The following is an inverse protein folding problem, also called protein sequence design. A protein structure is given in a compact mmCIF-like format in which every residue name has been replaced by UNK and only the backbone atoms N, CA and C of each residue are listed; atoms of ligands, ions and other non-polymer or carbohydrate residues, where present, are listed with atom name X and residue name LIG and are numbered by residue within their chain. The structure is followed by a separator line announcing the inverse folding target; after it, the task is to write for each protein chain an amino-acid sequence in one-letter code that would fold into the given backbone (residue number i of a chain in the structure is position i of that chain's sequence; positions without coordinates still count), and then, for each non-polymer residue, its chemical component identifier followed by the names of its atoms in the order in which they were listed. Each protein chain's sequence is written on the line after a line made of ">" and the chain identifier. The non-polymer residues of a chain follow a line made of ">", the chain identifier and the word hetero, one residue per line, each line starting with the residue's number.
data_IF_213205246532
#
_entry.id   IF_213205246532
#
_cell.length_a   1.000
_cell.length_b   1.000
_cell.length_c   1.000
_cell.angle_alpha   90.00
_cell.angle_beta   90.00
_cell.angle_gamma   90.00
#
_symmetry.space_group_name_H-M   'P 1'
#
loop_
_entity.id
_entity.type
_entity.pdbx_description
1 polymer ?
#
# COMPACT_ATOMS: atom_id res chain seq x y z
N UNK A 1 -2.61 -20.92 -40.69
CA UNK A 1 -1.87 -22.00 -41.69
C UNK A 1 -3.35 -22.88 -42.29
N UNK A 2 -4.45 -22.13 -41.89
CA UNK A 2 -6.05 -23.19 -41.94
C UNK A 2 -6.14 -23.48 -43.73
N UNK A 3 -5.58 -22.93 -44.93
CA UNK A 3 -6.04 -22.58 -46.04
C UNK A 3 -4.71 -23.65 -46.87
N UNK A 4 -3.47 -23.85 -45.88
CA UNK A 4 -2.61 -24.75 -46.28
C UNK A 4 -2.62 -25.86 -47.35
N UNK A 5 -2.28 -26.31 -48.34
CA UNK A 5 -2.63 -27.37 -49.39
C UNK A 5 -1.85 -28.24 -48.68
N UNK A 6 -2.44 -29.82 -48.64
CA UNK A 6 -1.08 -30.78 -47.99
C UNK A 6 -1.90 -31.78 -48.83
N UNK A 7 -1.19 -32.95 -49.29
CA UNK A 7 -1.01 -33.86 -50.05
C UNK A 7 -1.62 -35.43 -49.22
N UNK A 8 -2.43 -36.33 -49.23
CA UNK A 8 -3.64 -37.21 -48.62
C UNK A 8 -2.28 -38.35 -48.63
N UNK A 9 -2.36 -39.76 -48.09
CA UNK A 9 -1.72 -41.12 -48.22
C UNK A 9 -2.34 -41.32 -49.76
N UNK A 10 -3.44 -41.07 -50.57
CA UNK A 10 -3.96 -41.16 -51.84
C UNK A 10 -3.86 -40.48 -52.53
N UNK A 11 -3.00 -39.79 -52.03
CA UNK A 11 -2.39 -38.65 -53.32
C UNK A 11 -3.28 -37.65 -53.57
N UNK A 12 -4.63 -37.43 -53.33
CA UNK A 12 -5.50 -36.34 -53.14
C UNK A 12 -5.13 -35.14 -52.58
N UNK A 13 -5.22 -34.00 -52.63
CA UNK A 13 -4.73 -32.76 -51.90
C UNK A 13 -6.21 -32.12 -51.47
N UNK A 14 -5.75 -32.30 -49.88
CA UNK A 14 -7.06 -31.52 -49.01
C UNK A 14 -6.33 -30.33 -47.93
N UNK A 15 -6.82 -29.59 -47.17
CA UNK A 15 -6.71 -28.55 -46.98
C UNK A 15 -6.25 -28.61 -44.92
N UNK A 16 -5.23 -28.09 -44.87
CA UNK A 16 -4.83 -28.73 -43.60
C UNK A 16 -5.59 -28.18 -42.41
N UNK A 17 -6.75 -27.43 -42.37
CA UNK A 17 -7.86 -27.63 -41.24
C UNK A 17 -8.51 -28.41 -41.55
N UNK A 18 -8.92 -28.91 -42.70
CA UNK A 18 -9.86 -30.30 -42.72
C UNK A 18 -9.06 -31.38 -42.24
N UNK A 19 -8.13 -31.65 -42.22
CA UNK A 19 -7.22 -32.48 -41.81
C UNK A 19 -7.03 -32.10 -39.41
N UNK A 20 -6.68 -31.26 -39.42
CA UNK A 20 -5.88 -31.25 -37.67
C UNK A 20 -7.23 -30.74 -37.35
N UNK A 21 -8.30 -30.61 -38.08
CA UNK A 21 -9.74 -30.50 -37.20
C UNK A 21 -10.27 -31.72 -37.00
N UNK A 22 -10.10 -32.71 -37.41
CA UNK A 22 -10.46 -34.48 -37.30
C UNK A 22 -10.33 -35.29 -36.26
N UNK A 23 -10.60 -36.43 -35.84
CA UNK A 23 -10.56 -36.71 -34.29
C UNK A 23 -9.46 -38.11 -35.52
N UNK A 24 -8.41 -38.29 -34.47
CA UNK A 24 -7.25 -39.31 -34.58
C UNK A 24 -7.17 -40.55 -36.29
N UNK A 25 -8.42 -40.85 -36.69
CA UNK A 25 -8.32 -41.43 -37.87
C UNK A 25 -9.55 -40.64 -38.41
N UNK A 26 -9.59 -40.51 -39.65
CA UNK A 26 -10.54 -39.39 -40.49
C UNK A 26 -10.95 -40.51 -41.65
N UNK A 27 -11.66 -40.15 -42.43
CA UNK A 27 -12.77 -40.75 -43.91
C UNK A 27 -11.79 -39.11 -45.23
N UNK A 28 -11.31 -40.58 -45.84
CA UNK A 28 -10.56 -39.23 -46.94
C UNK A 28 -11.68 -37.99 -47.08
N UNK A 29 -11.73 -36.81 -47.04
CA UNK A 29 -12.49 -36.10 -47.37
C UNK A 29 -12.64 -35.94 -48.93
N UNK A 30 -11.99 -36.44 -50.01
CA UNK A 30 -11.67 -36.32 -51.52
C UNK A 30 -12.45 -37.68 -52.04
N UNK A 31 -11.46 -38.82 -51.48
CA UNK A 31 -12.38 -39.87 -52.30
C UNK A 31 -12.95 -40.93 -51.68
N UNK A 32 -13.25 -40.77 -50.40
CA UNK A 32 -14.41 -41.51 -49.55
C UNK A 32 -13.93 -42.77 -49.26
N UNK A 33 -12.94 -43.46 -50.26
CA UNK A 33 -12.95 -44.61 -49.99
C UNK A 33 -11.79 -45.50 -49.21
N UNK A 34 -11.28 -44.21 -48.38
CA UNK A 34 -10.67 -45.05 -47.14
C UNK A 34 -10.32 -43.94 -46.06
N UNK A 35 -10.35 -44.51 -44.49
CA UNK A 35 -9.87 -44.24 -43.60
C UNK A 35 -8.12 -43.91 -43.41
N UNK A 36 -7.73 -42.18 -43.09
CA UNK A 36 -6.55 -42.41 -42.76
C UNK A 36 -6.22 -41.51 -41.25
N UNK A 37 -4.70 -41.42 -40.90
CA UNK A 37 -4.32 -40.72 -39.56
C UNK A 37 -3.86 -39.17 -40.09
N UNK A 38 -4.19 -38.83 -38.89
CA UNK A 38 -3.54 -36.81 -38.92
C UNK A 38 -2.36 -37.23 -38.97
N UNK A 39 -1.74 -38.14 -38.27
CA UNK A 39 -0.47 -38.73 -38.11
C UNK A 39 0.54 -39.06 -39.12
N UNK A 40 -0.19 -40.04 -39.93
CA UNK A 40 0.00 -40.19 -41.52
C UNK A 40 0.43 -39.29 -42.42
N UNK A 41 -0.54 -38.62 -42.24
CA UNK A 41 -1.06 -37.24 -43.69
C UNK A 41 0.49 -36.09 -42.89
N UNK A 42 0.99 -35.94 -41.48
CA UNK A 42 1.72 -35.03 -41.44
C UNK A 42 3.26 -35.57 -41.35
N UNK A 43 3.61 -36.76 -41.33
CA UNK A 43 4.83 -37.52 -41.42
C UNK A 43 5.28 -37.61 -42.97
N UNK A 44 4.09 -37.31 -43.89
CA UNK A 44 4.70 -37.36 -45.36
C UNK A 44 5.90 -36.57 -45.56
N UNK A 45 6.83 -37.13 -46.56
CA UNK A 45 7.98 -36.11 -46.29
C UNK A 45 7.56 -34.51 -47.01
N UNK A 46 6.88 -34.41 -48.10
CA UNK A 46 6.49 -33.61 -48.60
C UNK A 46 5.56 -32.38 -47.83
N UNK A 47 4.51 -32.99 -47.04
CA UNK A 47 3.26 -32.65 -46.20
C UNK A 47 4.42 -31.56 -45.04
N UNK A 48 5.52 -32.39 -44.51
CA UNK A 48 6.44 -32.07 -43.16
C UNK A 48 7.41 -30.60 -43.60
N UNK A 49 7.31 -30.68 -45.64
CA UNK A 49 8.14 -29.73 -46.28
C UNK A 49 7.46 -28.23 -45.96
N UNK A 50 6.19 -28.77 -46.41
CA UNK A 50 5.24 -27.48 -46.83
C UNK A 50 4.62 -26.90 -45.53
N UNK A 51 4.74 -27.90 -44.90
CA UNK A 51 4.52 -27.13 -43.17
C UNK A 51 5.54 -26.51 -42.54
N UNK A 52 6.44 -26.97 -42.91
CA UNK A 52 7.72 -26.62 -42.09
C UNK A 52 7.90 -25.23 -43.10
N UNK A 53 8.03 -25.07 -44.12
CA UNK A 53 7.97 -23.84 -45.08
C UNK A 53 7.65 -22.45 -44.53
N UNK A 54 6.09 -22.97 -44.73
CA UNK A 54 4.90 -22.12 -44.09
C UNK A 54 4.83 -21.45 -42.56
N UNK A 55 5.71 -22.18 -41.66
CA UNK A 55 5.95 -21.78 -40.43
C UNK A 55 7.17 -21.12 -40.54
N UNK A 56 8.28 -21.32 -41.36
CA UNK A 56 9.47 -20.37 -41.53
C UNK A 56 9.40 -18.66 -42.08
N UNK A 57 8.04 -19.41 -43.10
CA UNK A 57 7.91 -17.98 -43.68
C UNK A 57 6.89 -17.09 -42.53
N UNK A 58 6.21 -17.55 -41.79
CA UNK A 58 5.28 -16.76 -40.94
C UNK A 58 6.81 -16.35 -39.81
N UNK A 59 7.02 -17.12 -38.92
CA UNK A 59 8.42 -16.84 -38.79
C UNK A 59 8.86 -15.45 -39.16
N UNK A 60 9.37 -15.23 -40.44
CA UNK A 60 10.39 -14.21 -41.19
C UNK A 60 9.37 -13.18 -41.35
N UNK A 61 8.11 -13.15 -41.45
CA UNK A 61 7.24 -12.29 -41.36
C UNK A 61 7.09 -11.26 -40.03
N UNK A 62 6.65 -12.53 -39.16
CA UNK A 62 7.08 -12.18 -37.38
C UNK A 62 8.29 -10.91 -37.37
N UNK A 63 9.35 -11.53 -37.71
CA UNK A 63 10.43 -11.37 -37.61
C UNK A 63 11.16 -9.62 -38.35
N UNK A 64 10.46 -9.54 -39.45
CA UNK A 64 10.41 -8.28 -40.18
C UNK A 64 9.43 -7.13 -39.66
N UNK A 65 8.26 -7.57 -38.89
CA UNK A 65 7.18 -6.59 -38.55
C UNK A 65 8.52 -6.28 -37.21
N UNK A 66 9.05 -6.93 -36.53
CA UNK A 66 9.69 -6.73 -35.29
C UNK A 66 11.05 -5.84 -35.59
N UNK A 67 11.40 -6.18 -36.51
CA UNK A 67 12.36 -5.07 -37.18
C UNK A 67 11.83 -3.60 -37.54
N UNK A 68 11.01 -3.41 -38.34
CA UNK A 68 10.50 -2.28 -38.16
C UNK A 68 9.83 -1.74 -37.39
N UNK A 69 9.13 -2.11 -35.81
CA UNK A 69 9.17 -1.41 -34.70
C UNK A 69 10.97 -1.26 -34.48
N UNK A 70 12.02 -1.99 -34.22
CA UNK A 70 12.83 -1.80 -33.92
C UNK A 70 13.49 -0.36 -34.66
N UNK A 71 13.18 -0.01 -35.47
CA UNK A 71 13.62 1.34 -36.47
C UNK A 71 13.29 2.42 -35.73
N UNK A 72 12.23 2.29 -35.24
CA UNK A 72 11.75 3.52 -34.48
C UNK A 72 12.45 4.27 -33.47
N UNK A 73 13.09 3.29 -32.45
CA UNK A 73 14.52 3.21 -31.70
C UNK A 73 15.51 3.73 -32.31
N UNK A 74 16.14 3.10 -33.10
CA UNK A 74 17.99 3.15 -33.96
C UNK A 74 17.93 4.13 -34.06
N UNK A 75 17.66 5.61 -34.45
CA UNK A 75 17.83 6.89 -34.42
C UNK A 75 18.57 7.37 -33.42
N UNK A 76 17.76 6.92 -32.00
CA UNK A 76 17.97 7.78 -30.86
C UNK A 76 17.88 6.47 -29.53
N UNK A 77 18.63 5.41 -29.62
CA UNK A 77 18.37 4.43 -28.38
C UNK A 77 18.60 5.54 -27.07
N UNK A 78 19.26 5.82 -26.38
CA UNK A 78 19.38 6.54 -25.54
C UNK A 78 17.81 7.58 -24.98
N UNK A 79 17.98 8.43 -26.08
CA UNK A 79 16.37 9.05 -25.70
C UNK A 79 15.19 8.11 -25.18
N UNK A 80 14.70 6.94 -25.36
CA UNK A 80 13.81 5.85 -25.39
C UNK A 80 14.28 5.30 -24.09
N UNK A 81 15.75 4.57 -23.67
CA UNK A 81 15.80 4.07 -22.72
C UNK A 81 15.60 5.67 -21.49
N UNK A 82 16.57 6.46 -21.94
CA UNK A 82 15.97 7.78 -20.93
C UNK A 82 14.80 8.34 -20.13
N UNK A 83 14.02 8.55 -21.66
CA UNK A 83 12.42 8.46 -21.49
C UNK A 83 11.60 7.71 -20.42
N UNK A 84 12.43 6.20 -20.51
CA UNK A 84 11.69 5.20 -20.15
C UNK A 84 12.15 4.97 -18.01
N UNK A 85 13.53 5.74 -18.25
CA UNK A 85 14.24 5.90 -17.25
C UNK A 85 13.63 7.31 -16.30
N UNK A 86 12.86 7.89 -16.95
CA UNK A 86 12.62 9.28 -16.44
C UNK A 86 11.08 9.06 -15.83
N UNK A 87 10.60 8.03 -16.73
CA UNK A 87 8.73 7.88 -16.21
C UNK A 87 9.08 7.03 -14.34
N UNK A 88 9.55 6.32 -14.26
CA UNK A 88 10.13 5.90 -12.69
C UNK A 88 10.94 6.86 -11.94
N UNK A 89 11.75 7.86 -12.45
CA UNK A 89 12.40 9.08 -11.22
C UNK A 89 11.31 10.29 -11.43
N UNK A 90 10.26 10.55 -12.58
CA UNK A 90 8.93 11.05 -11.77
C UNK A 90 7.71 10.63 -10.94
N UNK A 91 7.77 9.18 -10.98
CA UNK A 91 6.75 8.52 -10.14
C UNK A 91 7.70 8.99 -8.29
N UNK A 92 9.06 8.79 -8.79
CA UNK A 92 9.51 8.59 -7.06
C UNK A 92 9.49 9.90 -6.60
N UNK A 93 9.37 11.01 -7.38
CA UNK A 93 9.15 12.36 -7.20
C UNK A 93 7.76 12.76 -6.56
N UNK A 94 7.02 12.41 -7.46
CA UNK A 94 5.56 12.37 -7.27
C UNK A 94 5.36 11.29 -5.46
N UNK A 95 5.73 10.05 -5.59
CA UNK A 95 5.77 9.72 -4.14
C UNK A 95 6.36 10.28 -2.89
N UNK A 96 7.69 11.18 -2.92
CA UNK A 96 8.07 12.13 -2.30
C UNK A 96 7.15 13.27 -1.44
N UNK A 97 6.64 13.71 -2.80
CA UNK A 97 5.53 15.05 -2.27
C UNK A 97 4.05 14.27 -1.46
N UNK A 98 3.89 13.33 -1.70
CA UNK A 98 2.76 12.58 -1.37
C UNK A 98 3.08 12.49 0.09
N UNK A 99 3.92 11.91 0.25
CA UNK A 99 4.16 11.32 2.05
C UNK A 99 4.77 12.67 2.82
N UNK A 100 5.29 13.42 2.15
CA UNK A 100 5.53 14.79 2.85
C UNK A 100 3.50 15.68 3.42
N UNK A 101 3.18 15.38 2.45
CA UNK A 101 1.84 16.10 2.49
C UNK A 101 0.95 15.16 3.85
N UNK A 102 0.89 13.60 3.68
CA UNK A 102 0.34 12.98 4.41
C UNK A 102 1.11 13.22 6.20
N UNK A 103 2.04 12.96 6.04
CA UNK A 103 3.34 12.93 7.37
C UNK A 103 2.80 14.39 8.25
N UNK A 104 2.87 16.06 7.27
CA UNK A 104 2.89 17.17 7.55
C UNK A 104 1.01 17.01 8.46
N UNK A 105 0.03 16.50 7.67
CA UNK A 105 -1.24 16.35 8.33
C UNK A 105 -1.45 15.60 9.16
N UNK A 106 -0.47 14.30 9.36
CA UNK A 106 -0.34 13.73 10.98
C UNK A 106 -0.13 14.17 12.18
N UNK A 107 1.12 15.20 11.51
CA UNK A 107 1.51 16.17 12.66
C UNK A 107 0.93 16.93 13.19
N UNK A 108 0.00 17.94 12.20
CA UNK A 108 -0.87 18.86 12.62
C UNK A 108 -2.59 18.38 13.42
N UNK A 109 -2.90 17.05 12.87
CA UNK A 109 -3.37 16.43 13.57
C UNK A 109 -3.13 16.27 15.05
N UNK A 110 -2.28 15.78 15.45
CA UNK A 110 -1.21 15.29 16.20
C UNK A 110 -0.81 16.37 17.47
N UNK A 111 -0.32 17.53 16.79
CA UNK A 111 0.06 18.62 17.57
C UNK A 111 -1.67 19.40 18.31
N UNK A 112 -2.50 19.11 17.13
CA UNK A 112 -3.68 20.30 17.79
C UNK A 112 -4.50 19.36 18.64
N UNK A 113 -4.42 17.94 18.57
CA UNK A 113 -5.04 16.98 19.60
C UNK A 113 -4.20 17.69 21.23
N UNK A 114 -2.40 17.29 21.09
CA UNK A 114 -2.12 17.68 22.37
C UNK A 114 -2.30 18.95 23.28
N UNK A 115 -3.06 20.33 22.04
CA UNK A 115 -3.44 21.32 22.23
C UNK A 115 -4.69 21.74 23.07
N UNK A 116 -5.33 21.27 22.26
CA UNK A 116 -6.86 20.36 23.03
C UNK A 116 -6.86 19.64 24.36
N UNK A 117 -5.94 18.81 24.24
CA UNK A 117 -5.86 18.03 26.14
C UNK A 117 -5.14 19.55 27.11
N UNK A 118 -4.48 19.92 26.53
CA UNK A 118 -4.22 21.22 27.75
C UNK A 118 -5.38 21.91 27.87
N UNK A 119 -6.04 22.55 26.57
CA UNK A 119 -7.20 23.03 27.48
C UNK A 119 -8.26 22.62 28.06
N UNK A 120 -8.23 21.23 28.12
CA UNK A 120 -9.64 20.31 28.52
C UNK A 120 -9.29 20.63 29.83
N UNK A 121 -7.45 20.35 30.21
CA UNK A 121 -6.63 20.54 31.70
C UNK A 121 -7.47 21.46 32.41
N UNK A 122 -6.97 22.59 31.57
CA UNK A 122 -7.29 23.94 32.19
C UNK A 122 -8.52 24.38 33.00
N UNK A 123 -9.79 23.91 31.85
CA UNK A 123 -10.88 24.43 31.79
C UNK A 123 -11.44 23.25 33.41
N UNK A 124 -11.36 21.54 33.26
CA UNK A 124 -11.07 21.06 34.43
C UNK A 124 -10.44 21.89 35.87
N UNK A 125 -9.61 22.05 35.67
CA UNK A 125 -8.61 22.46 36.51
C UNK A 125 -9.36 24.17 36.99
N UNK A 126 -9.91 24.78 36.34
CA UNK A 126 -10.35 26.35 36.60
C UNK A 126 -11.79 26.16 37.36
N UNK A 127 -12.49 24.50 37.32
CA UNK A 127 -13.73 24.28 37.76
C UNK A 127 -13.42 24.14 39.07
N UNK A 128 -12.74 23.32 39.36
CA UNK A 128 -12.19 22.53 40.44
C UNK A 128 -11.33 23.58 41.91
N UNK A 129 -11.02 25.04 40.99
CA UNK A 129 -10.16 25.89 41.77
C UNK A 129 -11.02 26.72 41.99
N UNK A 130 -12.20 27.49 41.04
CA UNK A 130 -12.93 28.34 41.53
C UNK A 130 -13.79 27.32 42.43
N UNK A 131 -14.07 26.54 42.63
CA UNK A 131 -14.44 25.78 44.15
C UNK A 131 -14.10 26.04 45.57
N UNK A 132 -12.46 25.84 45.32
CA UNK A 132 -11.54 26.46 45.98
C UNK A 132 -11.59 27.59 46.69
N UNK A 133 -11.73 28.46 45.82
CA UNK A 133 -11.91 29.78 45.96
C UNK A 133 -12.97 30.26 46.89
N UNK A 134 -13.82 29.73 46.26
CA UNK A 134 -15.52 29.78 47.44
C UNK A 134 -15.26 29.50 48.52
N UNK A 135 -14.57 28.41 48.78
CA UNK A 135 -14.30 27.88 50.40
C UNK A 135 -13.07 28.71 50.69
N UNK A 136 -12.18 29.25 50.52
CA UNK A 136 -11.18 30.11 51.23
C UNK A 136 -12.12 31.41 51.60
N UNK A 137 -12.63 31.88 50.34
CA UNK A 137 -13.50 32.95 51.29
C UNK A 137 -14.50 32.87 52.33
N UNK A 138 -15.06 31.74 52.48
CA UNK A 138 -15.58 31.26 53.50
C UNK A 138 -14.85 31.20 55.07
N UNK A 139 -13.64 30.58 54.74
CA UNK A 139 -12.77 30.34 55.52
C UNK A 139 -12.39 31.28 56.20
N UNK A 140 -12.00 32.40 55.04
CA UNK A 140 -11.02 34.19 55.78
C UNK A 140 -12.39 34.56 56.31
N UNK A 141 -13.19 34.74 55.65
CA UNK A 141 -14.87 35.48 56.97
C UNK A 141 -15.57 34.56 58.01
N UNK A 142 -15.14 33.61 58.01
CA UNK A 142 -14.71 32.75 59.24
C UNK A 142 -14.05 32.77 60.48
N UNK A 143 -12.47 33.41 59.84
CA UNK A 143 -11.58 33.52 60.58
C UNK A 143 -11.26 35.35 61.31
N UNK A 144 -12.40 35.95 60.54
CA UNK A 144 -12.19 37.14 60.72
C UNK A 144 -13.23 38.25 61.74
N UNK A 145 -14.07 36.96 61.55
CA UNK A 145 -15.68 36.79 62.34
C UNK A 145 -15.04 36.35 63.90
N UNK A 146 -14.00 36.04 64.07
CA UNK A 146 -13.46 35.24 64.97
C UNK A 146 -13.31 36.39 66.45
N UNK A 147 -14.01 35.69 67.25
CA UNK A 147 -13.62 36.87 68.69
C UNK A 147 -13.95 36.15 70.33
N UNK A 148 -13.20 36.26 70.84
CA UNK A 148 -12.95 35.64 72.62
C UNK A 148 -13.65 36.98 72.96
N UNK A 149 -15.04 36.68 73.46
CA UNK A 149 -16.14 37.92 74.56
C UNK A 149 -15.42 37.71 75.24
N UNK A 150 -15.53 38.59 76.43
CA UNK A 150 -14.65 39.07 77.74
C UNK A 150 -15.22 38.56 78.91
N UNK A 151 -16.24 37.92 78.70
CA UNK A 151 -17.00 37.33 79.72
C UNK A 151 -16.92 35.76 79.90
N UNK A 152 -16.22 35.48 78.65
CA UNK A 152 -15.75 33.67 78.79
C UNK A 152 -14.55 33.18 80.18
N UNK A 153 -14.80 32.07 80.89
CA UNK A 153 -13.52 31.89 81.72
C UNK A 153 -12.49 31.26 80.88
N UNK A 154 -11.10 31.61 81.55
CA UNK A 154 -9.88 31.47 81.19
C UNK A 154 -9.81 29.97 80.53
N UNK A 155 -10.67 28.67 81.03
CA UNK A 155 -10.27 27.82 80.41
C UNK A 155 -10.95 27.33 79.21
N UNK A 156 -12.31 27.71 78.57
CA UNK A 156 -12.75 28.17 77.72
C UNK A 156 -12.43 28.85 76.81
N UNK A 157 -11.66 30.38 77.11
CA UNK A 157 -10.74 30.99 76.14
C UNK A 157 -9.83 29.88 75.49
N UNK A 158 -8.77 29.70 76.11
CA UNK A 158 -8.24 28.43 76.02
C UNK A 158 -8.46 27.59 75.10
N UNK A 159 -9.19 26.64 75.25
CA UNK A 159 -10.08 25.51 74.59
C UNK A 159 -10.35 26.18 73.23
N UNK A 160 -11.02 27.35 73.12
CA UNK A 160 -11.33 27.64 71.86
C UNK A 160 -10.47 28.60 71.35
N UNK A 161 -9.17 29.08 71.94
CA UNK A 161 -7.97 29.33 70.91
C UNK A 161 -7.37 27.96 70.07
N UNK A 162 -7.31 27.12 70.96
CA UNK A 162 -6.45 25.73 70.20
C UNK A 162 -6.87 25.48 69.66
N UNK A 163 -8.64 25.56 69.28
CA UNK A 163 -9.63 24.94 68.44
C UNK A 163 -9.59 25.79 66.86
N UNK A 164 -9.14 27.09 67.37
CA UNK A 164 -9.16 28.29 65.83
C UNK A 164 -7.85 28.39 64.92
N UNK A 165 -6.39 28.01 66.34
CA UNK A 165 -5.54 27.65 65.85
C UNK A 165 -5.29 26.82 65.13
N UNK A 166 -5.74 25.31 65.10
CA UNK A 166 -5.60 24.36 64.55
C UNK A 166 -6.64 24.42 63.17
N UNK A 167 -7.99 24.74 63.06
CA UNK A 167 -8.76 25.57 61.94
C UNK A 167 -7.48 26.49 60.94
N UNK A 168 -7.15 27.53 61.36
CA UNK A 168 -6.05 28.45 60.66
C UNK A 168 -5.08 27.85 60.21
N UNK A 169 -4.37 26.89 61.17
CA UNK A 169 -3.09 26.23 59.95
C UNK A 169 -3.22 25.17 59.15
N UNK A 170 -4.72 24.14 59.15
CA UNK A 170 -5.54 23.34 57.93
C UNK A 170 -5.50 24.44 57.30
N UNK A 171 -6.01 25.91 57.42
CA UNK A 171 -6.92 26.34 56.15
C UNK A 171 -5.59 27.49 55.67
N UNK A 172 -4.29 27.30 56.23
CA UNK A 172 -3.16 27.89 55.59
C UNK A 172 -2.75 26.55 54.62
N UNK A 173 -2.33 25.96 54.97
CA UNK A 173 -2.26 24.85 54.24
C UNK A 173 -3.37 24.17 52.92
N UNK A 174 -4.43 24.50 53.30
CA UNK A 174 -5.45 24.47 52.37
C UNK A 174 -4.87 25.19 51.11
N UNK A 175 -4.68 26.88 51.51
CA UNK A 175 -4.52 28.18 50.44
C UNK A 175 -3.35 27.52 50.19
N UNK A 176 -2.29 26.99 50.60
CA UNK A 176 -1.21 26.75 49.60
C UNK A 176 -1.33 25.61 49.08
N UNK A 177 -1.44 24.96 49.26
CA UNK A 177 -2.10 23.66 47.98
C UNK A 177 -3.11 24.23 46.58
N UNK A 178 -3.62 24.89 46.93
CA UNK A 178 -4.49 25.70 46.35
C UNK A 178 -4.11 26.61 45.20
N UNK A 179 -2.81 27.15 45.75
CA UNK A 179 -1.96 28.56 45.45
C UNK A 179 -1.20 27.08 44.40
N UNK A 180 -0.43 25.96 44.83
CA UNK A 180 0.45 25.27 43.58
C UNK A 180 -0.35 25.11 42.46
N UNK A 181 -1.89 24.52 42.41
CA UNK A 181 -2.31 24.51 41.42
C UNK A 181 -2.43 25.61 40.25
N UNK A 182 -2.15 26.58 40.68
CA UNK A 182 -2.12 28.29 39.55
C UNK A 182 -0.88 28.48 39.10
N UNK A 183 0.41 27.79 39.98
CA UNK A 183 1.56 27.60 39.61
C UNK A 183 2.38 26.90 38.65
N UNK A 184 1.81 25.32 39.01
CA UNK A 184 2.70 24.31 38.56
C UNK A 184 1.25 24.07 37.28
N UNK A 185 1.54 23.60 35.84
CA UNK A 185 0.60 22.68 34.97
C UNK A 185 0.99 21.40 35.30
N UNK A 186 -0.14 20.34 35.13
CA UNK A 186 -0.18 18.83 35.17
C UNK A 186 0.22 18.59 34.81
N UNK A 187 0.50 18.71 33.27
CA UNK A 187 0.85 17.97 32.11
C UNK A 187 2.40 18.44 31.72
N UNK A 188 2.98 17.20 31.21
CA UNK A 188 4.08 17.73 30.34
C UNK A 188 4.80 16.90 29.73
N UNK A 189 5.20 17.67 28.51
CA UNK A 189 5.50 16.81 27.17
C UNK A 189 6.87 16.42 27.19
N UNK A 190 6.92 14.92 27.00
CA UNK A 190 8.24 14.65 26.69
C UNK A 190 8.26 13.95 25.36
N UNK A 191 9.65 13.71 24.88
CA UNK A 191 10.02 13.25 24.23
C UNK A 191 9.78 11.95 23.73
N UNK A 192 9.15 11.72 22.55
CA UNK A 192 8.93 10.21 22.14
C UNK A 192 10.40 9.30 21.45
N UNK A 193 10.62 8.72 22.07
CA UNK A 193 11.24 7.26 21.26
C UNK A 193 11.47 6.86 19.75
N UNK A 194 10.07 7.10 19.56
CA UNK A 194 9.44 6.34 18.34
C UNK A 194 10.62 7.14 16.67
N UNK A 195 10.80 5.48 16.08
CA UNK A 195 11.74 6.57 14.73
C UNK A 195 10.13 5.97 13.82
N UNK A 196 10.33 7.33 12.32
CA UNK A 196 9.31 6.89 11.19
C UNK A 196 10.33 6.33 10.52
N UNK A 197 9.84 4.73 10.32
CA UNK A 197 10.28 4.07 8.61
C UNK A 197 10.15 4.82 7.43
N UNK A 198 10.86 5.68 7.06
CA UNK A 198 10.78 6.02 5.96
C UNK A 198 10.86 4.87 4.83
N UNK A 199 11.79 4.33 4.61
CA UNK A 199 11.56 2.95 3.30
C UNK A 199 9.92 2.19 3.18
N UNK A 200 9.72 1.83 4.69
CA UNK A 200 7.84 1.76 4.48
C UNK A 200 7.53 2.47 4.26
N UNK A 201 7.20 3.89 4.24
CA UNK A 201 6.16 4.67 3.19
C UNK A 201 6.77 5.09 1.74
N UNK A 202 8.12 4.65 1.09
CA UNK A 202 8.19 4.97 0.13
C UNK A 202 8.12 3.90 -0.68
N UNK A 203 8.16 2.29 0.10
CA UNK A 203 8.36 1.13 -0.65
C UNK A 203 9.95 1.03 -1.67
N UNK A 204 9.64 -0.07 -2.59
CA UNK A 204 11.46 -0.10 -3.12
C UNK A 204 11.38 -0.88 -4.65
N UNK A 205 12.37 -0.98 -5.43
CA UNK A 205 12.22 -0.89 -7.03
C UNK A 205 13.07 -2.48 -7.05
N UNK A 206 12.19 -3.02 -7.42
CA UNK A 206 12.04 -4.21 -7.82
C UNK A 206 13.00 -4.82 -9.68
N UNK A 207 14.05 -5.33 -9.73
CA UNK A 207 14.01 -5.73 -10.94
C UNK A 207 12.63 -6.27 -11.41
N UNK A 208 12.60 -6.17 -12.65
CA UNK A 208 11.36 -6.83 -13.34
C UNK A 208 11.61 -8.64 -13.90
N UNK A 209 10.91 -9.16 -14.19
CA UNK A 209 11.64 -10.77 -14.53
C UNK A 209 12.19 -10.64 -15.92
N UNK A 210 13.69 -11.17 -16.29
CA UNK A 210 14.33 -11.23 -17.06
C UNK A 210 13.10 -11.84 -18.16
N UNK A 211 12.23 -11.17 -19.87
CA UNK A 211 11.62 -12.09 -19.99
C UNK A 211 12.39 -13.54 -21.08
N UNK A 212 12.49 -14.60 -20.36
CA UNK A 212 13.19 -15.46 -20.98
C UNK A 212 13.12 -15.52 -22.00
N UNK A 213 14.14 -15.48 -22.85
CA UNK A 213 14.30 -15.76 -24.27
C UNK A 213 14.27 -18.00 -23.95
N UNK A 214 12.89 -17.80 -24.63
CA UNK A 214 12.27 -19.17 -25.05
C UNK A 214 13.71 -20.01 -26.29
N UNK A 215 14.31 -20.32 -26.02
CA UNK A 215 15.23 -20.47 -26.78
C UNK A 215 14.47 -22.37 -27.55
N UNK A 216 13.59 -22.14 -28.22
CA UNK A 216 13.36 -23.05 -29.31
C UNK A 216 14.40 -23.71 -29.97
N UNK A 217 14.59 -25.05 -28.78
CA UNK A 217 16.09 -25.83 -29.42
C UNK A 217 15.96 -27.28 -29.20
N UNK A 218 15.04 -27.97 -29.78
CA UNK A 218 15.06 -29.32 -30.28
C UNK A 218 14.52 -29.69 -31.27
N UNK A 219 15.26 -30.62 -32.08
CA UNK A 219 15.02 -30.98 -33.11
C UNK A 219 13.80 -31.95 -32.77
N UNK A 220 12.33 -31.95 -32.78
CA UNK A 220 11.37 -32.13 -33.28
C UNK A 220 10.43 -31.69 -34.28
N UNK A 221 10.79 -31.77 -35.30
CA UNK A 221 9.78 -31.74 -36.71
C UNK A 221 8.10 -32.28 -36.02
N UNK A 222 7.24 -31.35 -36.56
CA UNK A 222 5.85 -31.60 -36.16
C UNK A 222 5.64 -31.94 -34.77
N UNK A 223 5.96 -30.99 -33.36
CA UNK A 223 4.85 -30.71 -32.43
C UNK A 223 4.83 -29.73 -31.91
N UNK A 224 4.08 -28.81 -32.48
CA UNK A 224 3.68 -27.51 -31.45
C UNK A 224 2.20 -26.74 -32.69
N UNK A 225 1.52 -27.32 -33.21
CA UNK A 225 -0.04 -26.98 -33.27
C UNK A 225 -0.98 -27.30 -31.78
N UNK A 226 -0.36 -27.87 -31.14
CA UNK A 226 -1.44 -27.99 -29.87
C UNK A 226 -0.99 -27.28 -28.68
N UNK A 227 -1.11 -25.71 -28.45
CA UNK A 227 -0.66 -25.04 -27.65
C UNK A 227 -2.34 -23.76 -27.27
N UNK A 228 -2.85 -24.56 -26.95
CA UNK A 228 -4.49 -24.15 -25.70
C UNK A 228 -4.15 -22.71 -25.86
N UNK A 229 -5.47 -21.90 -25.72
CA UNK A 229 -5.71 -21.19 -25.88
C UNK A 229 -5.33 -21.05 -24.20
N UNK A 230 -4.64 -20.02 -23.50
CA UNK A 230 -4.16 -19.96 -22.26
C UNK A 230 -4.89 -18.64 -21.84
N UNK A 231 -6.20 -18.45 -21.15
CA UNK A 231 -6.40 -17.78 -20.48
C UNK A 231 -5.91 -16.76 -19.81
N UNK A 232 -6.27 -15.40 -20.06
CA UNK A 232 -6.43 -14.22 -19.04
C UNK A 232 -6.93 -14.46 -17.45
N UNK A 233 -6.55 -14.99 -16.87
CA UNK A 233 -7.28 -14.33 -15.47
C UNK A 233 -6.84 -13.23 -14.39
N UNK A 234 -7.74 -12.51 -14.12
CA UNK A 234 -7.60 -11.64 -13.48
C UNK A 234 -6.64 -11.59 -12.51
#
# INVERSE_FOLDING_TARGET
>A
MEDLKIILPCGFIAKYKDIFCSKDNFECPECKTHTTSQEECLHLPRNKLIINQTILNSKKNKFKDCLKKLELYKNDPKFYIDESNTKIKNNIYLRREEIKIMLNKKIDEYFENLLKMIDDERDSNFVVVFEKLKQISSLERETSNFKIQKDMDVYSKIKLIKKYKSKIDSGIHFVENTIEKFTEANLKLMESNEHVDITKLFGELFLGPETNIISYGSEQDIDDDSRSEGTFNL
#
